data_IF_332856845156
#
_entry.id   IF_332856845156
#
_cell.length_a   1.000
_cell.length_b   1.000
_cell.length_c   1.000
_cell.angle_alpha   90.00
_cell.angle_beta   90.00
_cell.angle_gamma   90.00
#
_symmetry.space_group_name_H-M   'P 1'
#
loop_
_entity.id
_entity.type
_entity.pdbx_description
1 polymer ?
#
# COMPACT_ATOMS: atom_id res chain seq x y z
N UNK A 1 81.70 3.62 3.00
CA UNK A 1 80.53 4.02 2.20
C UNK A 1 79.93 3.10 3.03
N UNK A 2 78.56 4.10 2.97
CA UNK A 2 77.02 3.33 3.64
C UNK A 2 76.22 2.71 2.85
N UNK A 3 76.07 1.42 2.62
CA UNK A 3 74.96 1.01 1.84
C UNK A 3 73.84 1.26 2.36
N UNK A 4 72.99 2.31 1.48
CA UNK A 4 71.68 2.69 1.93
C UNK A 4 71.01 1.58 1.01
N UNK A 5 70.11 0.97 2.01
CA UNK A 5 69.00 -0.03 1.80
C UNK A 5 68.17 0.67 1.57
N UNK A 6 67.06 1.05 0.27
CA UNK A 6 66.38 1.28 -0.35
C UNK A 6 65.38 0.15 -0.27
N UNK A 7 63.70 0.55 1.12
CA UNK A 7 62.94 -0.12 1.42
C UNK A 7 62.08 0.66 0.24
N UNK A 8 61.75 -1.25 -0.82
CA UNK A 8 60.47 -0.79 -1.78
C UNK A 8 59.55 -1.19 -0.83
N UNK A 9 58.72 0.73 -0.31
CA UNK A 9 57.59 -0.04 -0.04
C UNK A 9 56.21 -1.00 -0.96
N UNK A 10 56.04 -2.03 -1.20
CA UNK A 10 54.80 -2.32 -1.97
C UNK A 10 53.62 -1.96 -0.91
N UNK A 11 52.95 -0.71 -1.97
CA UNK A 11 51.81 -0.33 -1.79
C UNK A 11 50.72 -0.94 -2.34
N UNK A 12 49.97 -2.08 -1.74
CA UNK A 12 48.90 -3.13 -2.19
C UNK A 12 48.16 -2.19 -1.90
N UNK A 13 47.27 -1.81 -3.57
CA UNK A 13 46.14 -0.95 -3.98
C UNK A 13 45.24 -2.06 -4.03
N UNK A 14 44.60 -2.55 -2.35
CA UNK A 14 43.85 -3.06 -2.77
C UNK A 14 42.52 -2.51 -3.53
N UNK A 15 42.80 -3.50 -4.83
CA UNK A 15 41.04 -3.66 -5.91
C UNK A 15 39.79 -3.19 -5.20
N UNK A 16 38.87 -2.24 -5.23
CA UNK A 16 37.59 -2.70 -4.77
C UNK A 16 37.03 -3.39 -4.76
N UNK A 17 36.39 -3.81 -3.74
CA UNK A 17 35.68 -4.58 -3.71
C UNK A 17 34.75 -5.05 -4.92
N UNK A 18 34.40 -5.82 -5.16
CA UNK A 18 32.71 -6.40 -5.81
C UNK A 18 32.08 -5.70 -5.78
N UNK A 19 30.83 -4.92 -6.02
CA UNK A 19 29.67 -4.15 -5.75
C UNK A 19 28.87 -5.51 -4.54
N UNK A 20 28.08 -5.45 -3.92
CA UNK A 20 26.80 -6.60 -3.44
C UNK A 20 26.35 -7.18 -4.31
N UNK A 21 26.16 -8.14 -4.89
CA UNK A 21 24.88 -9.03 -5.18
C UNK A 21 23.74 -8.72 -4.68
N UNK A 22 22.37 -8.39 -5.68
CA UNK A 22 21.28 -8.60 -4.67
C UNK A 22 20.78 -9.26 -3.81
N UNK A 23 21.43 -11.01 -4.24
CA UNK A 23 21.04 -11.93 -3.19
C UNK A 23 21.52 -11.39 -1.83
N UNK A 24 23.00 -11.23 -2.11
CA UNK A 24 23.70 -10.38 -0.75
C UNK A 24 23.13 -9.58 0.03
N UNK A 25 22.55 -8.23 -1.06
CA UNK A 25 22.43 -7.10 -0.11
C UNK A 25 20.18 -7.60 0.56
N UNK A 26 19.68 -8.24 -0.06
CA UNK A 26 18.79 -8.62 0.46
C UNK A 26 18.63 -9.67 1.63
N UNK A 27 19.97 -10.50 1.43
CA UNK A 27 20.56 -11.16 2.80
C UNK A 27 20.69 -10.67 4.08
N UNK A 28 21.28 -8.90 3.65
CA UNK A 28 21.95 -8.74 4.65
C UNK A 28 20.42 -7.51 5.48
N UNK A 29 19.71 -7.54 4.37
CA UNK A 29 18.31 -6.73 4.29
C UNK A 29 17.52 -7.63 5.64
N UNK A 30 17.01 -8.89 5.35
CA UNK A 30 16.61 -9.92 5.82
C UNK A 30 16.80 -9.96 7.36
N UNK A 31 18.42 -9.66 7.79
CA UNK A 31 18.81 -9.78 9.26
C UNK A 31 18.83 -8.59 9.92
N UNK A 32 18.55 -7.35 9.10
CA UNK A 32 18.17 -6.46 9.89
C UNK A 32 17.13 -6.36 10.06
N UNK A 33 15.59 -7.11 9.17
CA UNK A 33 14.35 -6.92 9.35
C UNK A 33 14.73 -7.58 10.73
N UNK A 34 15.08 -9.02 10.89
CA UNK A 34 14.71 -9.73 12.15
C UNK A 34 15.32 -8.95 13.15
N UNK A 35 15.96 -8.05 13.49
CA UNK A 35 16.39 -7.35 14.85
C UNK A 35 15.75 -5.90 14.38
N UNK A 36 14.59 -6.01 13.81
CA UNK A 36 13.68 -5.31 14.23
C UNK A 36 14.01 -3.36 13.69
N UNK A 37 15.48 -3.38 12.59
CA UNK A 37 15.83 -2.69 11.84
C UNK A 37 15.06 -2.14 10.71
N UNK A 38 13.41 -1.66 10.83
CA UNK A 38 13.09 -1.73 9.27
C UNK A 38 13.65 -0.51 7.97
N UNK A 39 14.20 0.41 8.69
CA UNK A 39 14.60 1.64 8.07
C UNK A 39 15.77 0.75 6.91
N UNK A 40 16.87 0.47 7.83
CA UNK A 40 17.95 -0.26 7.74
C UNK A 40 17.78 -1.20 6.72
N UNK A 41 16.57 -2.15 6.79
CA UNK A 41 16.11 -3.04 6.23
C UNK A 41 15.26 -2.76 4.63
N UNK A 42 14.71 -1.91 4.47
CA UNK A 42 14.01 -1.54 3.54
C UNK A 42 14.97 -0.69 2.26
N UNK A 43 15.86 -0.39 3.55
CA UNK A 43 17.57 0.31 2.08
C UNK A 43 18.07 -0.90 1.39
N UNK A 44 18.48 -1.69 1.96
CA UNK A 44 19.22 -3.31 1.78
C UNK A 44 18.33 -3.66 0.91
N UNK A 45 17.07 -3.73 0.92
CA UNK A 45 15.57 -4.62 -0.22
C UNK A 45 15.56 -3.36 -1.32
N UNK A 46 15.67 -2.27 -1.11
CA UNK A 46 15.70 -1.50 -2.55
C UNK A 46 16.75 -1.47 -3.17
N UNK A 47 18.35 -1.50 -2.41
CA UNK A 47 19.34 -2.09 -2.84
C UNK A 47 19.36 -3.11 -3.76
N UNK A 48 18.91 -3.89 -3.32
CA UNK A 48 18.87 -5.29 -3.59
C UNK A 48 18.19 -5.50 -5.07
N UNK A 49 16.99 -4.96 -5.47
CA UNK A 49 16.41 -4.51 -6.50
C UNK A 49 16.83 -3.81 -7.19
N UNK A 50 17.77 -2.76 -6.87
CA UNK A 50 18.44 -1.66 -7.83
C UNK A 50 19.44 -2.85 -8.48
N UNK A 51 20.37 -3.70 -7.51
CA UNK A 51 21.41 -4.54 -7.83
C UNK A 51 20.72 -5.20 -8.96
N UNK A 52 19.43 -5.98 -8.84
CA UNK A 52 19.45 -7.30 -9.33
C UNK A 52 17.35 -7.28 -9.30
N UNK A 53 17.06 -6.18 -10.41
CA UNK A 53 15.76 -6.55 -10.85
C UNK A 53 14.35 -7.29 -10.91
N UNK A 54 15.46 -8.25 -11.15
CA UNK A 54 14.44 -9.47 -11.38
C UNK A 54 14.20 -10.80 -10.16
N UNK A 55 15.07 -10.02 -8.82
CA UNK A 55 15.02 -10.58 -7.55
C UNK A 55 13.62 -10.47 -7.04
N UNK A 56 12.67 -11.62 -7.20
CA UNK A 56 11.24 -11.53 -6.58
C UNK A 56 11.76 -11.60 -5.15
N UNK A 57 12.42 -11.66 -4.27
CA UNK A 57 12.52 -11.51 -2.77
C UNK A 57 13.02 -10.50 -2.28
N UNK A 58 13.54 -9.51 -3.06
CA UNK A 58 13.63 -8.21 -2.75
C UNK A 58 12.78 -7.52 -3.16
N UNK A 59 11.77 -7.14 -3.88
CA UNK A 59 10.36 -6.57 -3.96
C UNK A 59 9.60 -7.32 -3.31
N UNK A 60 9.39 -8.57 -2.21
CA UNK A 60 8.88 -9.00 -1.71
C UNK A 60 9.46 -8.56 -0.54
N UNK A 61 9.84 -8.54 0.18
CA UNK A 61 10.59 -8.08 1.55
C UNK A 61 10.79 -6.65 1.82
N UNK A 62 10.56 -5.69 0.63
CA UNK A 62 10.77 -4.42 0.64
C UNK A 62 9.07 -4.04 0.68
N UNK A 63 8.19 -4.51 0.24
CA UNK A 63 6.68 -4.70 0.06
C UNK A 63 6.57 -5.42 1.75
N UNK A 64 6.68 -5.98 2.37
CA UNK A 64 6.86 -6.37 3.68
C UNK A 64 6.97 -5.41 4.54
N UNK A 65 8.43 -4.85 4.62
CA UNK A 65 8.87 -3.39 5.50
C UNK A 65 8.14 -2.50 5.31
N UNK A 66 7.94 -1.95 4.35
CA UNK A 66 6.95 -1.23 3.74
C UNK A 66 5.64 -1.08 4.26
N UNK A 67 4.91 -2.41 4.66
CA UNK A 67 3.61 -2.57 5.31
C UNK A 67 4.12 -2.59 6.96
N UNK A 68 5.24 -3.25 7.35
CA UNK A 68 5.27 -2.82 9.04
C UNK A 68 5.82 -1.44 9.30
N UNK A 69 6.14 -0.65 8.66
CA UNK A 69 7.09 0.85 9.04
C UNK A 69 4.88 1.73 8.61
N UNK A 70 4.36 1.19 7.54
CA UNK A 70 2.88 1.74 7.72
C UNK A 70 2.45 1.37 9.19
N UNK A 71 1.99 -0.05 9.66
CA UNK A 71 1.39 0.07 11.18
C UNK A 71 1.65 0.52 11.77
N UNK A 72 3.36 1.40 11.96
CA UNK A 72 4.50 1.94 12.92
C UNK A 72 3.63 3.48 12.82
N UNK A 73 2.65 3.52 11.35
CA UNK A 73 2.55 5.05 11.45
C UNK A 73 3.54 5.91 10.94
N UNK A 74 4.10 5.48 10.22
CA UNK A 74 5.42 5.79 9.22
C UNK A 74 5.12 5.74 7.59
N UNK A 75 4.17 6.26 7.49
CA UNK A 75 3.75 6.30 6.39
C UNK A 75 4.45 7.61 5.11
N UNK A 76 4.28 8.42 6.17
CA UNK A 76 5.03 9.72 4.96
C UNK A 76 6.42 9.51 4.67
N UNK A 77 7.45 9.09 6.35
CA UNK A 77 8.71 8.79 6.30
C UNK A 77 9.43 7.95 5.55
N UNK A 78 8.58 6.97 5.03
CA UNK A 78 9.34 5.61 4.43
C UNK A 78 8.42 5.96 2.68
N UNK A 79 7.38 6.82 2.66
CA UNK A 79 6.27 6.67 1.74
C UNK A 79 5.49 5.00 1.54
N UNK A 80 5.72 5.08 2.92
CA UNK A 80 4.83 3.43 3.06
C UNK A 80 3.42 3.40 2.62
N UNK A 81 2.93 3.92 1.66
CA UNK A 81 1.38 4.32 0.87
C UNK A 81 0.83 2.98 0.09
N UNK A 82 -0.37 2.57 0.32
CA UNK A 82 -1.35 1.10 0.36
C UNK A 82 -0.82 0.94 -1.44
N UNK A 83 -0.46 1.77 -2.00
CA UNK A 83 -0.50 1.83 -3.70
C UNK A 83 1.60 1.29 -3.78
N UNK A 84 1.96 1.83 -3.10
CA UNK A 84 3.33 1.69 -3.02
C UNK A 84 3.66 0.06 -2.76
N UNK A 85 3.24 -0.03 -1.50
CA UNK A 85 3.21 -1.68 -1.20
C UNK A 85 2.61 -2.37 -2.34
N UNK A 86 1.40 -2.17 -2.80
CA UNK A 86 0.95 -3.21 -3.75
C UNK A 86 1.99 -3.21 -4.77
N UNK A 87 2.60 -2.36 -5.57
CA UNK A 87 3.34 -2.46 -6.79
C UNK A 87 4.68 -3.29 -6.69
N UNK A 88 5.38 -2.79 -5.39
CA UNK A 88 6.55 -3.98 -4.92
C UNK A 88 5.74 -5.80 -4.81
N UNK A 89 4.94 -5.65 -4.03
CA UNK A 89 4.39 -6.98 -4.54
C UNK A 89 4.16 -7.58 -5.79
N UNK A 90 3.47 -6.75 -6.50
CA UNK A 90 2.69 -6.81 -7.60
C UNK A 90 4.16 -7.53 -8.70
N UNK A 91 4.99 -6.85 -8.16
CA UNK A 91 6.40 -7.10 -9.15
C UNK A 91 6.83 -8.41 -8.85
N UNK A 92 7.33 -8.40 -7.54
CA UNK A 92 7.64 -9.65 -6.68
C UNK A 92 6.29 -10.96 -7.43
N UNK A 93 5.01 -11.10 -7.31
CA UNK A 93 4.56 -11.82 -7.16
C UNK A 93 4.51 -12.08 -9.50
N UNK A 94 4.71 -11.48 -10.11
CA UNK A 94 4.83 -11.09 -11.47
C UNK A 94 6.19 -12.10 -11.79
N UNK A 95 7.44 -12.25 -11.17
CA UNK A 95 8.96 -12.61 -10.87
C UNK A 95 8.52 -13.68 -10.27
N UNK A 96 7.56 -14.33 -9.08
CA UNK A 96 7.45 -15.59 -8.74
C UNK A 96 5.99 -15.46 -8.13
N UNK A 97 5.32 -16.49 -8.54
CA UNK A 97 3.74 -16.27 -8.36
C UNK A 97 3.52 -16.88 -7.14
N UNK A 98 4.35 -17.58 -6.56
CA UNK A 98 4.20 -18.31 -5.37
C UNK A 98 4.24 -17.13 -4.61
N UNK A 99 4.75 -16.31 -4.45
CA UNK A 99 4.91 -14.80 -3.63
C UNK A 99 4.00 -14.63 -2.99
N UNK A 100 2.34 -14.69 -4.03
CA UNK A 100 1.14 -14.56 -4.12
C UNK A 100 0.74 -15.24 -2.20
N UNK A 101 1.03 -16.38 -2.55
CA UNK A 101 0.14 -17.53 -1.49
C UNK A 101 1.30 -17.43 0.10
N UNK A 102 2.21 -16.37 -0.30
CA UNK A 102 2.87 -16.63 0.73
C UNK A 102 2.27 -14.89 1.56
N UNK A 103 1.74 -13.98 0.98
CA UNK A 103 1.06 -12.89 1.06
C UNK A 103 0.02 -12.89 1.81
N UNK A 104 -0.62 -13.93 1.25
CA UNK A 104 -1.92 -14.14 2.10
C UNK A 104 -1.73 -14.71 3.80
N UNK A 105 -0.70 -15.05 3.67
CA UNK A 105 -0.32 -15.72 5.34
C UNK A 105 0.38 -14.57 6.00
N UNK A 106 1.45 -14.13 5.30
CA UNK A 106 2.03 -12.34 5.66
C UNK A 106 1.28 -11.35 5.81
N UNK A 107 0.98 -11.24 7.76
CA UNK A 107 0.58 -10.34 8.39
C UNK A 107 1.02 -9.17 8.26
N UNK A 108 2.33 -8.76 7.57
CA UNK A 108 3.04 -7.24 7.19
C UNK A 108 2.31 -6.59 6.59
N UNK A 109 1.71 -7.33 5.72
CA UNK A 109 0.87 -7.06 4.24
C UNK A 109 -0.95 -7.24 3.97
N UNK A 110 -0.97 -7.00 5.59
CA UNK A 110 -2.67 -6.62 5.82
C UNK A 110 -2.88 -5.56 5.52
N UNK A 111 -2.44 -4.56 5.46
CA UNK A 111 -2.41 -3.37 5.59
C UNK A 111 -2.71 -3.03 4.07
N UNK A 112 -2.92 -3.53 3.13
CA UNK A 112 -3.29 -3.81 1.17
C UNK A 112 -4.50 -4.56 1.12
N UNK A 113 -5.17 -5.50 2.03
CA UNK A 113 -5.68 -6.41 1.58
C UNK A 113 -7.02 -5.73 1.10
N UNK A 114 -7.45 -4.64 1.47
CA UNK A 114 -8.86 -3.80 1.44
C UNK A 114 -8.40 -2.60 0.24
N UNK A 115 -7.19 -2.94 -0.53
CA UNK A 115 -6.92 -2.30 -1.53
C UNK A 115 -7.72 -3.21 -3.10
N UNK A 116 -7.88 -2.62 -4.32
CA UNK A 116 -8.40 -2.92 -5.16
C UNK A 116 -6.81 -3.23 -5.87
N UNK A 117 -5.76 -2.86 -5.48
CA UNK A 117 -4.53 -3.85 -6.02
C UNK A 117 -4.30 -4.80 -5.25
N UNK A 118 -4.58 -5.08 -4.22
CA UNK A 118 -4.93 -6.58 -3.78
C UNK A 118 -5.62 -7.66 -4.66
N UNK A 119 -7.11 -6.79 -4.63
CA UNK A 119 -8.22 -7.80 -5.34
C UNK A 119 -7.42 -8.03 -7.09
N UNK A 120 -6.52 -7.02 -7.24
CA UNK A 120 -6.65 -7.56 -8.61
C UNK A 120 -5.49 -8.77 -9.14
N UNK A 121 -4.40 -8.59 -7.49
CA UNK A 121 -3.41 -10.09 -7.51
C UNK A 121 -4.39 -11.15 -7.31
N UNK A 122 -5.25 -11.16 -6.95
CA UNK A 122 -6.32 -12.15 -6.47
C UNK A 122 -7.34 -12.58 -7.77
N UNK A 123 -7.31 -11.83 -9.20
CA UNK A 123 -7.92 -12.01 -10.28
C UNK A 123 -9.24 -11.51 -10.06
N UNK A 124 -9.58 -10.54 -9.55
CA UNK A 124 -10.53 -10.12 -9.49
C UNK A 124 -10.59 -8.23 -9.88
N UNK A 125 -11.36 -7.45 -10.50
CA UNK A 125 -11.15 -6.67 -11.09
C UNK A 125 -12.96 -5.53 -11.59
N UNK A 126 -12.85 -4.07 -11.27
CA UNK A 126 -13.48 -3.49 -11.91
C UNK A 126 -14.24 -3.84 -12.98
N UNK A 127 -13.12 -3.95 -13.73
CA UNK A 127 -13.58 -4.61 -15.58
C UNK A 127 -14.76 -5.10 -15.37
N UNK A 128 -14.46 -6.35 -14.56
CA UNK A 128 -15.76 -7.33 -14.66
C UNK A 128 -16.78 -7.20 -13.54
N UNK A 129 -18.18 -6.59 -14.26
CA UNK A 129 -19.28 -6.14 -13.53
C UNK A 129 -19.67 -7.66 -12.69
N UNK A 130 -19.66 -9.19 -12.52
CA UNK A 130 -19.66 -10.36 -11.52
C UNK A 130 -18.59 -9.78 -10.34
N UNK A 131 -17.47 -9.33 -10.41
CA UNK A 131 -16.64 -8.97 -9.44
C UNK A 131 -16.72 -8.19 -8.78
N UNK A 132 -17.74 -6.68 -9.29
CA UNK A 132 -18.49 -5.41 -8.66
C UNK A 132 -18.75 -5.66 -7.29
N UNK A 133 -19.57 -6.63 -6.99
CA UNK A 133 -20.09 -6.50 -5.57
C UNK A 133 -19.19 -7.19 -4.34
N UNK A 134 -18.18 -8.19 -4.59
CA UNK A 134 -17.12 -8.53 -3.97
C UNK A 134 -15.87 -7.18 -3.83
N UNK A 135 -15.65 -6.67 -4.87
CA UNK A 135 -14.88 -5.51 -4.75
C UNK A 135 -15.28 -4.54 -3.79
N UNK A 136 -16.67 -3.79 -3.63
CA UNK A 136 -17.14 -2.98 -2.75
C UNK A 136 -17.28 -3.37 -1.65
N UNK A 137 -17.46 -4.87 -1.17
CA UNK A 137 -17.14 -5.39 -0.12
C UNK A 137 -15.98 -5.30 0.34
N UNK A 138 -14.73 -5.75 -0.36
CA UNK A 138 -13.48 -6.27 0.35
C UNK A 138 -12.85 -4.86 -0.08
N UNK A 139 -13.09 -3.77 -0.93
CA UNK A 139 -12.17 -2.21 -0.57
C UNK A 139 -13.06 -1.66 0.57
N UNK A 140 -11.90 -0.65 1.16
CA UNK A 140 -12.45 0.22 1.95
C UNK A 140 -12.17 1.87 1.09
N UNK A 141 -12.94 2.25 1.20
CA UNK A 141 -13.53 3.52 -0.25
C UNK A 141 -13.58 4.97 0.56
N UNK A 142 -12.46 5.44 0.74
CA UNK A 142 -12.15 6.94 0.90
C UNK A 142 -12.15 8.22 0.14
N UNK A 143 -13.19 8.65 0.75
CA UNK A 143 -13.18 10.02 0.30
C UNK A 143 -11.91 11.29 -0.30
N UNK A 144 -12.25 11.87 -0.84
CA UNK A 144 -10.87 12.70 -1.11
C UNK A 144 -10.09 13.50 0.52
N UNK A 145 -8.98 13.98 0.45
CA UNK A 145 -8.38 14.85 1.31
C UNK A 145 -9.06 15.91 1.56
N UNK A 146 -9.20 16.83 2.38
CA UNK A 146 -9.77 17.88 2.92
C UNK A 146 -8.39 19.06 3.36
N UNK A 147 -7.49 19.83 2.85
CA UNK A 147 -6.60 20.41 3.43
C UNK A 147 -5.70 19.29 4.37
N UNK A 148 -5.10 20.02 6.00
CA UNK A 148 -4.39 19.26 6.74
C UNK A 148 -5.61 18.09 7.44
N UNK A 149 -6.64 17.90 7.14
CA UNK A 149 -7.23 17.04 7.52
C UNK A 149 -6.93 15.95 7.20
N UNK A 150 -6.50 15.79 5.80
CA UNK A 150 -6.81 14.71 4.88
C UNK A 150 -7.93 14.11 4.90
N UNK A 151 -8.01 12.61 4.86
CA UNK A 151 -9.36 12.23 4.39
C UNK A 151 -10.37 12.48 5.42
N UNK A 152 -11.40 12.89 5.30
CA UNK A 152 -12.70 13.33 6.12
C UNK A 152 -14.10 12.03 6.27
N UNK A 153 -14.07 11.32 5.21
CA UNK A 153 -15.48 10.45 4.99
C UNK A 153 -14.81 9.27 3.94
N UNK A 154 -15.15 8.08 4.53
CA UNK A 154 -15.19 6.49 3.89
C UNK A 154 -16.72 5.87 3.54
N UNK A 155 -16.67 4.84 2.60
CA UNK A 155 -17.85 4.13 2.95
C UNK A 155 -17.08 2.93 3.16
N UNK A 156 -17.60 1.65 3.93
CA UNK A 156 -17.59 0.35 4.10
C UNK A 156 -18.82 -0.27 3.56
N UNK A 157 -19.12 -0.87 2.41
CA UNK A 157 -19.97 -1.80 2.66
C UNK A 157 -20.12 -3.23 2.77
N UNK A 158 -21.19 -4.11 3.14
CA UNK A 158 -21.01 -5.25 4.27
C UNK A 158 -22.23 -6.19 3.51
N UNK A 159 -21.90 -7.13 3.65
CA UNK A 159 -23.13 -8.75 3.29
C UNK A 159 -24.39 -7.82 3.39
N UNK A 160 -25.30 -8.64 2.72
CA UNK A 160 -26.80 -7.66 3.81
C UNK A 160 -27.19 -6.50 2.82
N UNK A 161 -26.51 -6.03 1.68
CA UNK A 161 -26.55 -4.55 0.92
C UNK A 161 -26.49 -3.82 2.14
N UNK A 162 -25.92 -3.94 3.13
CA UNK A 162 -25.53 -3.12 4.10
C UNK A 162 -24.39 -2.32 4.28
N UNK A 163 -24.30 -0.77 4.27
CA UNK A 163 -23.24 0.30 3.77
C UNK A 163 -23.32 1.22 5.18
N UNK A 164 -21.96 1.41 5.84
CA UNK A 164 -22.03 2.49 6.67
C UNK A 164 -21.07 3.83 6.06
N UNK A 165 -21.49 5.10 5.89
CA UNK A 165 -20.66 6.37 5.77
C UNK A 165 -19.68 6.71 7.30
N UNK A 166 -18.53 6.66 7.60
CA UNK A 166 -18.36 7.50 8.70
C UNK A 166 -17.66 8.89 7.37
N UNK A 167 -17.84 9.67 8.71
CA UNK A 167 -17.18 11.25 8.26
C UNK A 167 -16.70 11.32 9.59
N UNK A 168 -16.13 12.47 9.37
CA UNK A 168 -14.88 13.17 10.58
C UNK A 168 -15.23 14.38 9.91
N UNK A 169 -16.13 15.80 10.97
CA UNK A 169 -16.24 17.30 10.87
C UNK A 169 -15.31 17.27 11.83
N UNK A 170 -14.94 18.44 11.42
CA UNK A 170 -13.72 19.51 11.91
C UNK A 170 -14.43 20.83 11.82
N UNK A 171 -15.18 21.20 13.31
CA UNK A 171 -15.12 22.55 13.52
C UNK A 171 -14.61 23.77 13.57
N UNK A 172 -15.52 25.09 13.71
CA UNK A 172 -13.99 25.79 14.07
C UNK A 172 -13.42 26.65 15.47
N UNK A 173 -13.84 24.87 16.26
CA UNK A 173 -12.87 24.70 17.44
C UNK A 173 -11.60 23.90 17.25
N UNK A 174 -11.52 23.05 16.35
CA UNK A 174 -10.64 22.16 15.81
C UNK A 174 -10.52 21.25 16.16
N UNK A 175 -11.53 20.60 16.88
CA UNK A 175 -11.45 19.09 17.58
C UNK A 175 -12.38 18.55 16.22
N UNK A 176 -11.87 17.22 15.60
CA UNK A 176 -12.69 16.43 15.12
C UNK A 176 -13.81 15.69 15.64
N UNK A 177 -14.72 15.75 15.41
CA UNK A 177 -15.98 14.94 15.62
C UNK A 177 -16.23 13.70 14.54
N UNK A 178 -15.96 12.45 15.29
CA UNK A 178 -16.82 11.48 14.22
C UNK A 178 -17.92 10.89 14.09
N UNK A 179 -18.57 10.72 12.87
CA UNK A 179 -19.92 9.95 13.01
C UNK A 179 -19.83 8.54 11.80
N UNK A 180 -20.60 7.86 11.96
CA UNK A 180 -21.16 6.80 11.56
C UNK A 180 -22.74 6.86 11.45
N UNK A 181 -22.66 6.44 10.19
CA UNK A 181 -24.37 6.67 9.21
C UNK A 181 -24.56 5.11 9.17
N UNK A 182 -25.47 4.14 9.38
CA UNK A 182 -25.43 3.30 8.52
C UNK A 182 -26.74 3.34 7.53
N UNK A 183 -26.74 2.67 6.63
CA UNK A 183 -27.41 2.79 5.28
C UNK A 183 -27.67 1.60 4.88
N UNK A 184 -28.20 1.81 3.30
CA UNK A 184 -27.96 0.20 2.60
C UNK A 184 -27.97 0.38 1.52
N UNK A 185 -27.55 -0.42 0.19
CA UNK A 185 -27.13 -0.18 -1.04
C UNK A 185 -27.50 -1.27 -1.86
N UNK A 186 -27.62 -1.05 -2.89
CA UNK A 186 -27.84 -2.17 -4.63
C UNK A 186 -26.79 -2.08 -5.04
N UNK A 187 -26.48 -2.80 -6.12
CA UNK A 187 -25.48 -3.40 -7.12
C UNK A 187 -26.51 -4.17 -8.21
N UNK A 188 -26.30 -3.01 -9.14
CA UNK A 188 -26.32 -3.77 -10.94
C UNK A 188 -25.72 -3.56 -11.70
N UNK A 189 -24.64 -4.44 -12.00
CA UNK A 189 -23.50 -4.11 -13.30
C UNK A 189 -22.46 -3.37 -12.40
N UNK A 190 -21.85 -2.07 -12.88
CA UNK A 190 -21.53 -1.15 -11.92
C UNK A 190 -22.20 -0.04 -11.43
N UNK A 191 -23.61 0.12 -11.37
CA UNK A 191 -23.99 1.00 -10.81
C UNK A 191 -24.31 0.48 -9.64
N UNK A 192 -24.31 1.75 -8.42
CA UNK A 192 -24.41 1.18 -6.74
C UNK A 192 -25.19 2.28 -6.43
N UNK A 193 -26.18 1.77 -6.01
CA UNK A 193 -27.16 2.89 -5.40
C UNK A 193 -27.11 2.76 -3.97
N UNK A 194 -27.04 3.85 -3.18
CA UNK A 194 -26.57 3.93 -1.84
C UNK A 194 -27.77 4.89 -0.62
N UNK A 195 -28.87 4.32 0.09
CA UNK A 195 -29.58 4.84 0.57
C UNK A 195 -29.56 4.97 2.27
N UNK A 196 -28.81 6.46 2.47
CA UNK A 196 -28.49 6.52 3.79
C UNK A 196 -30.18 7.28 4.62
N UNK A 197 -30.08 6.99 6.28
CA UNK A 197 -30.98 7.56 6.97
C UNK A 197 -31.84 8.89 6.37
N UNK A 198 -33.04 9.11 6.29
CA UNK A 198 -33.50 10.57 5.92
C UNK A 198 -33.09 11.21 4.76
N UNK A 199 -32.40 10.30 3.70
CA UNK A 199 -32.08 10.88 2.42
C UNK A 199 -32.69 10.08 1.28
N UNK A 200 -32.98 10.81 0.43
CA UNK A 200 -32.96 10.18 -0.75
C UNK A 200 -31.72 9.25 -1.69
N UNK A 201 -32.21 8.13 -2.17
CA UNK A 201 -31.18 7.20 -2.79
C UNK A 201 -30.19 7.66 -3.95
N UNK A 202 -29.16 7.36 -3.67
CA UNK A 202 -27.76 8.38 -4.58
C UNK A 202 -27.53 7.22 -5.00
N UNK A 203 -27.37 7.05 -6.60
CA UNK A 203 -27.19 6.08 -7.43
C UNK A 203 -25.61 7.08 -7.85
N UNK A 204 -24.75 6.17 -7.73
CA UNK A 204 -23.47 6.06 -8.43
C UNK A 204 -22.88 4.75 -9.33
N UNK A 205 -21.01 4.88 -9.63
CA UNK A 205 -20.95 4.32 -10.15
C UNK A 205 -19.24 3.71 -10.06
N UNK A 206 -18.89 2.11 -9.78
CA UNK A 206 -17.68 2.02 -9.98
C UNK A 206 -17.10 1.78 -11.54
N UNK A 207 -16.04 2.79 -11.56
CA UNK A 207 -15.53 2.95 -13.00
C UNK A 207 -14.72 1.76 -13.36
N UNK A 208 -14.86 1.23 -14.60
CA UNK A 208 -13.88 0.51 -14.76
C UNK A 208 -12.18 0.66 -14.45
N UNK A 209 -11.96 2.04 -13.92
CA UNK A 209 -10.30 2.19 -13.40
C UNK A 209 -10.25 1.87 -11.59
N UNK A 210 -11.22 2.08 -11.24
CA UNK A 210 -11.59 1.79 -9.95
C UNK A 210 -12.03 2.66 -9.06
N UNK A 211 -12.20 3.66 -9.79
CA UNK A 211 -13.08 4.53 -8.96
C UNK A 211 -14.59 4.95 -8.98
N UNK A 212 -14.89 4.81 -7.95
CA UNK A 212 -16.22 4.44 -6.97
C UNK A 212 -16.77 6.63 -7.01
N UNK A 213 -17.44 6.82 -8.13
CA UNK A 213 -18.27 8.16 -8.14
C UNK A 213 -19.68 8.29 -8.23
N UNK A 214 -19.96 9.27 -7.28
CA UNK A 214 -21.74 9.67 -6.81
C UNK A 214 -21.79 11.07 -7.01
N UNK A 215 -22.96 11.21 -7.84
CA UNK A 215 -23.22 12.99 -7.48
C UNK A 215 -23.08 13.47 -6.16
N UNK A 216 -23.12 14.69 -5.65
CA UNK A 216 -22.72 15.39 -4.71
C UNK A 216 -23.95 15.11 -3.87
N UNK A 217 -23.95 15.08 -2.32
CA UNK A 217 -22.97 15.60 -1.45
C UNK A 217 -22.45 14.30 -0.98
N UNK A 218 -22.36 13.37 -2.02
CA UNK A 218 -21.31 11.98 -1.64
C UNK A 218 -20.15 11.56 -2.22
N UNK A 219 -20.20 12.43 -3.65
CA UNK A 219 -19.11 12.72 -4.38
C UNK A 219 -17.88 11.18 -4.72
N UNK A 220 -16.56 11.34 -4.93
CA UNK A 220 -15.76 10.40 -5.30
C UNK A 220 -15.06 9.78 -4.18
N UNK A 221 -14.73 8.54 -4.43
CA UNK A 221 -13.93 7.47 -3.86
C UNK A 221 -13.26 6.30 -4.06
N UNK A 222 -11.98 6.31 -3.64
CA UNK A 222 -10.71 5.28 -4.24
C UNK A 222 -10.27 4.69 -2.79
N UNK A 223 -9.46 3.22 -3.45
CA UNK A 223 -8.75 2.75 -2.30
C UNK A 223 -7.79 3.29 -1.79
N UNK A 224 -7.37 4.46 -1.85
CA UNK A 224 -6.05 5.54 -1.02
C UNK A 224 -6.53 6.56 -0.62
N UNK A 225 -6.38 6.63 1.28
CA UNK A 225 -6.89 7.32 1.76
C UNK A 225 -5.43 8.37 1.68
N UNK A 226 -5.93 10.02 1.85
CA UNK A 226 -4.97 10.83 2.46
C UNK A 226 -4.56 10.71 3.67
N UNK A 227 -3.34 10.19 3.39
CA UNK A 227 -2.58 10.22 4.78
C UNK A 227 -1.79 11.00 5.19
N UNK A 228 -1.00 11.83 4.80
CA UNK A 228 0.04 13.10 4.79
C UNK A 228 -0.33 14.38 4.56
N UNK A 229 -0.53 15.44 5.69
CA UNK A 229 -0.37 16.34 5.45
C UNK A 229 0.48 16.89 4.35
N UNK A 230 -0.04 17.76 3.48
CA UNK A 230 0.84 19.38 2.73
C UNK A 230 1.32 19.96 3.12
#
# INVERSE_FOLDING_TARGET
MVLALSLLALTLSAAPAAPPSGRALNTQGFRLYQSGRYPEALEKFQAAAQATPDYALAHYNAAATLGLLRKQGKVCEYSAHRDVIVEKLATAVRLDARRLQRAKEDRDLDVIRDTLGWQKLLGRTPQKEADVPTLLRAVSWYGPGVGVYGTVRALKFQDGGRVELWKRDVDDSGTPRESRTPGTYTVKGRTVEVKLPNAAPVTGTLSEAGALTFPEPLGGFTDSPSECDA
#
